data_IF_419563768748
#
_entry.id   IF_419563768748
#
_cell.length_a   1.000
_cell.length_b   1.000
_cell.length_c   1.000
_cell.angle_alpha   90.00
_cell.angle_beta   90.00
_cell.angle_gamma   90.00
#
_symmetry.space_group_name_H-M   'P 1'
#
loop_
_entity.id
_entity.type
_entity.pdbx_description
1 polymer ?
#
# COMPACT_ATOMS: atom_id res chain seq x y z
N UNK A 1 -4.20 5.50 10.02
CA UNK A 1 -2.58 5.13 10.08
C UNK A 1 -2.91 3.75 11.07
N UNK A 2 -2.31 2.86 10.96
CA UNK A 2 -1.80 1.82 12.01
C UNK A 2 -1.36 1.91 12.93
N UNK A 3 -1.63 1.44 14.27
CA UNK A 3 -0.89 1.30 15.76
C UNK A 3 -0.17 0.83 15.96
N UNK A 4 0.51 0.18 15.17
CA UNK A 4 1.71 -0.94 15.17
C UNK A 4 2.63 -1.00 14.16
N UNK A 5 3.37 -0.55 13.51
CA UNK A 5 3.92 -1.30 12.27
C UNK A 5 5.08 -2.10 12.88
N UNK A 6 4.91 -3.46 11.63
CA UNK A 6 5.64 -4.46 11.80
C UNK A 6 7.00 -3.80 10.89
N UNK A 7 8.28 -4.98 11.36
CA UNK A 7 9.63 -4.94 10.66
C UNK A 7 9.02 -5.00 8.91
N UNK A 8 8.54 -5.73 8.67
CA UNK A 8 8.38 -5.92 7.03
C UNK A 8 7.42 -5.14 7.00
N UNK A 9 6.86 -4.43 7.67
CA UNK A 9 5.43 -3.65 6.66
C UNK A 9 6.56 -2.24 5.46
N UNK A 10 5.83 -2.26 4.62
CA UNK A 10 6.12 -1.42 3.65
C UNK A 10 5.24 0.47 3.92
N UNK A 11 6.53 0.85 4.88
CA UNK A 11 6.31 2.35 5.91
C UNK A 11 6.52 3.26 4.62
N UNK A 12 5.37 4.45 5.01
CA UNK A 12 5.69 5.60 4.13
C UNK A 12 5.24 6.47 4.83
N UNK A 13 6.31 7.69 4.55
CA UNK A 13 6.51 9.17 4.82
C UNK A 13 5.52 10.31 3.81
N UNK A 14 4.56 11.03 4.29
CA UNK A 14 4.06 12.08 3.59
C UNK A 14 4.43 13.48 3.88
N UNK A 15 4.45 14.52 2.85
CA UNK A 15 4.83 15.21 3.29
C UNK A 15 4.18 16.54 2.05
N UNK A 16 3.20 17.30 2.50
CA UNK A 16 2.01 18.68 1.65
C UNK A 16 1.66 17.56 0.10
N UNK A 17 1.07 17.02 1.18
CA UNK A 17 0.14 15.53 0.11
C UNK A 17 1.26 15.18 -0.74
N UNK A 18 2.48 14.19 -0.85
CA UNK A 18 3.12 13.65 -1.52
C UNK A 18 3.87 12.78 -0.78
N UNK A 19 3.84 11.48 -1.28
CA UNK A 19 4.93 10.83 -0.48
C UNK A 19 6.13 11.01 -0.85
N UNK A 20 7.13 11.09 -0.06
CA UNK A 20 8.46 11.99 0.10
C UNK A 20 9.53 10.86 0.76
N UNK A 21 8.86 9.48 1.23
CA UNK A 21 9.52 8.05 1.76
C UNK A 21 8.87 7.01 1.34
N UNK A 22 9.28 5.89 1.05
CA UNK A 22 9.14 4.80 1.35
C UNK A 22 9.82 3.84 1.46
N UNK A 23 9.40 2.91 2.31
CA UNK A 23 10.78 1.55 2.83
C UNK A 23 10.32 0.70 3.96
N UNK A 24 10.57 -0.32 4.39
CA UNK A 24 11.09 -0.82 4.96
C UNK A 24 11.88 -0.57 6.48
N UNK A 25 12.80 0.16 5.75
CA UNK A 25 13.60 0.44 7.34
C UNK A 25 13.15 2.28 7.49
N UNK A 26 12.17 2.85 6.93
CA UNK A 26 11.64 4.05 7.66
C UNK A 26 11.76 4.02 9.16
N UNK A 27 11.66 5.18 9.48
CA UNK A 27 12.28 5.18 10.94
C UNK A 27 10.50 5.21 11.75
N UNK A 28 10.05 4.45 12.45
CA UNK A 28 8.41 4.66 12.91
C UNK A 28 7.94 6.16 13.58
N UNK A 29 8.89 6.92 13.83
CA UNK A 29 8.40 8.27 14.17
C UNK A 29 8.24 9.20 12.76
N UNK A 30 8.76 8.25 11.40
CA UNK A 30 8.55 9.08 10.78
C UNK A 30 7.33 8.27 9.62
N UNK A 31 7.11 7.49 10.30
CA UNK A 31 5.70 6.01 9.25
C UNK A 31 4.46 7.15 9.46
N UNK A 32 4.01 7.54 8.89
CA UNK A 32 2.32 7.91 8.57
C UNK A 32 1.41 6.97 8.19
N UNK A 33 1.92 5.91 7.47
CA UNK A 33 0.89 4.84 6.82
C UNK A 33 1.91 3.73 6.55
N UNK A 34 1.24 2.56 5.75
CA UNK A 34 1.69 1.55 5.36
C UNK A 34 1.46 1.56 3.59
N UNK A 35 2.59 0.74 2.64
CA UNK A 35 1.68 1.12 1.44
C UNK A 35 1.20 -0.70 1.15
N UNK A 36 -0.03 -0.52 0.58
CA UNK A 36 -0.91 -1.73 0.00
C UNK A 36 -0.21 -2.56 -1.34
N UNK A 37 1.33 -2.08 -1.67
CA UNK A 37 1.34 -2.05 -3.17
C UNK A 37 0.62 -2.27 -4.33
N UNK A 38 -0.49 -1.35 -4.45
CA UNK A 38 -1.17 -1.06 -5.53
C UNK A 38 -0.82 0.47 -5.98
N UNK A 39 -0.05 0.27 -7.38
CA UNK A 39 0.99 1.72 -7.61
C UNK A 39 0.10 1.59 -8.92
N UNK A 40 -0.52 3.15 -9.53
CA UNK A 40 -0.64 3.48 -10.82
C UNK A 40 -0.01 3.99 -11.91
N UNK A 41 1.21 4.02 -12.71
CA UNK A 41 2.17 4.67 -13.57
C UNK A 41 0.66 5.73 -14.55
N UNK A 42 1.18 6.76 -14.90
CA UNK A 42 0.49 7.79 -15.77
C UNK A 42 1.25 8.50 -16.86
N UNK A 43 1.16 8.68 -17.74
CA UNK A 43 1.82 9.50 -19.08
C UNK A 43 3.08 8.71 -19.05
N UNK A 44 4.11 10.00 -18.87
CA UNK A 44 5.45 9.40 -18.64
C UNK A 44 6.27 8.76 -17.76
N UNK A 45 5.12 8.21 -16.49
CA UNK A 45 5.53 7.62 -15.57
C UNK A 45 5.75 5.79 -15.05
N UNK A 46 5.41 5.87 -16.68
CA UNK A 46 5.61 4.33 -16.71
C UNK A 46 6.96 4.06 -17.50
N UNK A 47 7.43 4.77 -18.03
CA UNK A 47 8.95 4.98 -18.30
C UNK A 47 10.10 5.44 -17.43
N UNK A 48 9.51 6.29 -16.99
CA UNK A 48 10.58 6.35 -15.22
C UNK A 48 10.67 5.22 -14.63
N UNK A 49 9.60 5.08 -14.27
CA UNK A 49 9.52 3.89 -13.40
C UNK A 49 10.43 2.22 -13.78
N UNK A 50 10.03 2.30 -15.52
CA UNK A 50 11.13 0.70 -15.93
C UNK A 50 12.34 1.44 -16.31
N UNK A 51 12.92 2.84 -16.07
CA UNK A 51 14.07 3.37 -16.01
C UNK A 51 14.71 3.36 -14.40
N UNK A 52 13.96 3.87 -13.90
CA UNK A 52 14.24 3.39 -11.94
C UNK A 52 14.79 1.82 -12.09
N UNK A 53 14.02 0.98 -12.42
CA UNK A 53 13.63 -0.83 -12.21
C UNK A 53 15.02 -1.11 -13.04
N UNK A 54 15.30 -0.63 -14.14
CA UNK A 54 16.46 -0.54 -14.93
C UNK A 54 17.94 -0.22 -14.58
N UNK A 55 18.20 1.12 -13.69
CA UNK A 55 19.15 1.24 -12.66
C UNK A 55 19.35 0.56 -11.51
N UNK A 56 18.54 0.20 -11.05
CA UNK A 56 18.52 -0.78 -9.60
C UNK A 56 18.91 -2.26 -9.89
N UNK A 57 18.56 -2.61 -11.07
CA UNK A 57 18.99 -3.87 -11.62
C UNK A 57 20.70 -3.98 -12.03
N UNK A 58 20.48 -2.78 -12.12
CA UNK A 58 22.63 -2.37 -12.51
C UNK A 58 22.97 -2.65 -11.24
N UNK A 59 22.93 -2.64 -9.82
CA UNK A 59 23.35 -2.52 -8.71
C UNK A 59 23.98 -4.07 -8.35
N UNK A 60 24.73 -4.47 -7.64
CA UNK A 60 25.10 -5.90 -7.00
C UNK A 60 23.95 -5.59 -5.91
N UNK A 61 23.46 -5.06 -5.25
CA UNK A 61 22.44 -5.15 -4.32
C UNK A 61 21.09 -5.48 -4.68
N UNK A 62 20.86 -5.08 -5.92
CA UNK A 62 19.81 -5.36 -6.33
C UNK A 62 18.43 -6.29 -5.62
N UNK A 63 19.62 -7.71 -5.78
CA UNK A 63 19.31 -9.23 -5.78
C UNK A 63 18.48 -9.45 -3.97
N UNK A 64 18.78 -8.01 -3.38
CA UNK A 64 18.12 -8.25 -1.97
C UNK A 64 17.05 -7.16 -1.85
N UNK A 65 17.27 -5.97 -2.93
CA UNK A 65 16.13 -5.00 -2.96
C UNK A 65 14.77 -5.15 -3.16
N UNK A 66 13.43 -4.69 -2.66
CA UNK A 66 12.07 -4.44 -3.18
C UNK A 66 12.05 -3.78 -4.13
N UNK A 67 11.12 -4.07 -4.80
CA UNK A 67 10.88 -3.47 -6.29
C UNK A 67 10.58 -1.79 -5.89
N UNK A 68 9.67 -1.70 -4.81
CA UNK A 68 9.40 -0.49 -4.30
C UNK A 68 10.41 0.83 -3.93
N UNK A 69 11.57 -0.18 -3.86
CA UNK A 69 12.73 0.86 -3.82
C UNK A 69 12.84 1.91 -5.39
N UNK A 70 12.82 1.30 -6.27
CA UNK A 70 12.47 1.67 -7.27
C UNK A 70 11.62 3.24 -7.58
N UNK A 71 10.87 3.43 -6.42
CA UNK A 71 9.83 4.31 -5.98
C UNK A 71 10.28 5.34 -5.12
N UNK A 72 11.48 4.85 -4.21
CA UNK A 72 11.92 5.30 -3.72
C UNK A 72 12.86 6.65 -4.90
N UNK A 73 13.62 5.40 -5.59
CA UNK A 73 14.84 6.31 -6.49
C UNK A 73 13.82 7.56 -7.34
N UNK A 74 12.92 7.25 -7.36
CA UNK A 74 12.00 8.43 -8.24
C UNK A 74 11.79 9.51 -7.71
N UNK A 75 11.18 9.58 -6.40
CA UNK A 75 11.02 10.61 -4.99
C UNK A 75 12.69 11.58 -5.09
N UNK A 76 13.68 10.03 -4.95
CA UNK A 76 15.02 10.88 -4.39
C UNK A 76 15.61 11.71 -5.61
N UNK A 77 15.22 11.27 -7.22
CA UNK A 77 15.45 12.22 -8.50
C UNK A 77 14.23 13.40 -8.26
N UNK A 78 13.40 13.69 -7.67
CA UNK A 78 12.51 15.09 -7.98
C UNK A 78 11.33 14.51 -8.66
N UNK A 79 10.72 13.06 -8.79
CA UNK A 79 10.06 12.87 -9.66
C UNK A 79 8.54 13.16 -8.56
N UNK A 80 7.47 13.42 -9.00
CA UNK A 80 6.04 13.37 -8.12
C UNK A 80 5.68 12.20 -7.77
N UNK A 81 5.04 11.73 -7.02
CA UNK A 81 4.21 10.55 -6.25
C UNK A 81 3.49 10.85 -5.28
N UNK A 82 1.94 10.88 -5.73
CA UNK A 82 0.86 11.11 -5.17
C UNK A 82 0.77 10.05 -4.19
N UNK A 83 -0.09 9.91 -3.53
CA UNK A 83 -1.13 8.55 -2.63
C UNK A 83 -2.94 8.92 -2.42
N UNK A 84 -3.32 7.80 -2.43
CA UNK A 84 -4.53 7.65 -2.17
C UNK A 84 -4.68 6.69 -1.40
N UNK A 85 -5.58 7.52 -0.19
CA UNK A 85 -5.82 6.17 0.78
C UNK A 85 -6.84 5.45 0.56
N UNK A 86 -6.28 4.52 1.05
CA UNK A 86 -7.39 3.32 1.20
C UNK A 86 -7.92 2.72 2.41
N UNK A 87 -8.90 2.35 2.91
CA UNK A 87 -9.59 2.44 4.01
C UNK A 87 -9.40 0.32 4.46
N UNK A 88 -8.93 0.65 6.05
CA UNK A 88 -8.46 -0.77 6.38
C UNK A 88 -9.37 -1.74 5.99
N UNK A 89 -11.01 -1.62 6.16
CA UNK A 89 -11.93 -2.68 5.61
C UNK A 89 -12.12 -2.67 4.16
N UNK A 90 -11.26 -2.03 3.06
CA UNK A 90 -11.23 -2.36 1.65
C UNK A 90 -10.07 -3.14 1.30
N UNK A 91 -9.37 -3.53 2.36
CA UNK A 91 -8.30 -4.24 1.81
C UNK A 91 -7.64 -5.36 2.95
N UNK A 92 -6.76 -6.67 2.24
CA UNK A 92 -6.01 -7.23 3.32
C UNK A 92 -5.05 -8.00 2.55
N UNK A 93 -4.24 -8.30 3.01
CA UNK A 93 -2.95 -9.17 2.89
C UNK A 93 -3.15 -10.79 3.34
N UNK A 94 -2.92 -11.55 2.45
CA UNK A 94 -2.97 -12.73 2.83
C UNK A 94 -1.15 -13.33 2.55
N UNK A 95 -0.76 -13.28 3.59
CA UNK A 95 0.95 -14.01 4.04
C UNK A 95 1.37 -15.56 4.72
N UNK A 96 0.17 -15.62 5.56
CA UNK A 96 0.14 -16.69 5.88
C UNK A 96 -1.74 -17.26 6.35
N UNK A 97 -1.23 -18.80 6.70
CA UNK A 97 -2.80 -19.10 7.10
C UNK A 97 -3.81 -18.34 8.23
N UNK A 98 -3.05 -17.87 8.86
CA UNK A 98 -3.83 -16.36 10.34
C UNK A 98 -4.16 -15.78 9.38
N UNK A 99 -3.80 -15.49 8.33
CA UNK A 99 -4.43 -14.07 7.64
C UNK A 99 -5.56 -14.46 6.70
N UNK A 100 -5.61 -15.81 6.18
CA UNK A 100 -6.18 -16.17 5.23
C UNK A 100 -7.91 -16.15 6.26
N UNK A 101 -7.76 -17.00 7.63
CA UNK A 101 -8.50 -17.23 8.58
C UNK A 101 -9.48 -15.84 9.03
N UNK A 102 -8.77 -14.73 9.24
CA UNK A 102 -9.16 -13.17 9.28
C UNK A 102 -10.07 -12.96 8.13
N UNK A 103 -9.47 -13.05 6.88
CA UNK A 103 -9.94 -12.76 6.01
C UNK A 103 -11.68 -13.25 5.45
N UNK A 104 -11.32 -14.37 5.30
CA UNK A 104 -12.76 -15.32 5.82
C UNK A 104 -13.54 -14.94 7.03
N UNK A 105 -12.90 -14.56 8.08
CA UNK A 105 -14.16 -14.01 9.08
C UNK A 105 -14.76 -12.67 8.80
N UNK A 106 -13.54 -11.81 8.00
CA UNK A 106 -14.20 -10.50 7.77
C UNK A 106 -15.47 -10.51 6.49
N UNK A 107 -15.02 -11.47 5.37
CA UNK A 107 -16.09 -11.55 4.48
C UNK A 107 -17.26 -12.19 4.67
N UNK A 108 -17.49 -13.11 5.79
CA UNK A 108 -18.55 -13.65 6.08
C UNK A 108 -19.28 -12.79 6.88
N UNK A 109 -18.94 -11.65 7.96
CA UNK A 109 -18.95 -10.77 8.21
C UNK A 109 -19.78 -9.41 7.17
N UNK A 110 -19.25 -9.18 6.48
CA UNK A 110 -19.74 -8.49 5.66
C UNK A 110 -20.71 -8.71 4.64
N UNK A 111 -21.01 -10.36 4.41
CA UNK A 111 -22.01 -10.97 3.81
C UNK A 111 -23.41 -10.95 4.67
N UNK A 112 -23.41 -11.60 5.80
CA UNK A 112 -24.47 -11.36 6.76
C UNK A 112 -24.84 -9.70 6.74
N UNK A 113 -23.68 -8.79 6.89
CA UNK A 113 -24.49 -7.86 7.35
C UNK A 113 -25.48 -7.26 5.85
N UNK A 114 -24.77 -7.25 4.64
CA UNK A 114 -25.54 -6.98 3.52
C UNK A 114 -26.92 -7.93 3.74
N UNK A 115 -27.16 -9.20 3.86
CA UNK A 115 -28.20 -9.73 3.76
C UNK A 115 -29.20 -9.21 4.66
N UNK A 116 -28.57 -8.86 5.89
CA UNK A 116 -29.45 -8.31 7.08
C UNK A 116 -30.42 -6.56 6.64
N UNK A 117 -29.04 -5.96 5.45
CA UNK A 117 -29.56 -4.83 4.76
C UNK A 117 -30.72 -4.63 4.09
N UNK A 118 -30.51 -5.89 3.13
CA UNK A 118 -31.97 -6.57 2.19
C UNK A 118 -32.75 -6.93 2.68
N UNK A 119 -33.27 -7.22 4.05
CA UNK A 119 -34.30 -7.89 4.63
C UNK A 119 -34.90 -6.61 5.69
N UNK A 120 -34.51 -5.38 5.49
CA UNK A 120 -35.50 -4.35 6.46
C UNK A 120 -35.92 -3.99 5.29
N UNK A 121 -36.95 -3.06 5.69
CA UNK A 121 -38.49 -2.88 4.93
C UNK A 121 -37.94 -1.43 4.60
N UNK A 122 -38.17 -1.37 2.84
CA UNK A 122 -37.86 -0.06 2.54
C UNK A 122 -38.74 1.20 3.03
N UNK A 123 -37.90 1.99 3.88
CA UNK A 123 -38.86 2.98 4.74
C UNK A 123 -39.17 3.84 3.11
N UNK A 124 -40.41 3.87 2.76
CA UNK A 124 -41.03 4.29 1.93
C UNK A 124 -41.51 5.76 2.46
N UNK A 125 -40.70 6.89 2.15
CA UNK A 125 -41.42 8.51 2.60
C UNK A 125 -42.26 8.39 1.49
#
# INVERSE_FOLDING_TARGET
QKPIYDTDDMKIELTDGRLTAIGKDLSLDRAQGESIGMIRFMGEGQTAMSGALERLLKTDEYRSIHWLAAIQLLIDEGERVDYSLCAPEHWAEIDIHFDLDLVKSRLDAAQQMYELLQDLPSLQE
#
